data_IF_276084992163
#
_entry.id   IF_276084992163
#
_cell.length_a   1.000
_cell.length_b   1.000
_cell.length_c   1.000
_cell.angle_alpha   90.00
_cell.angle_beta   90.00
_cell.angle_gamma   90.00
#
_symmetry.space_group_name_H-M   'P 1'
#
loop_
_entity.id
_entity.type
_entity.pdbx_description
1 polymer ?
#
# COMPACT_ATOMS: atom_id res chain seq x y z
N UNK A 1 -1.36 -2.87 -13.15
CA UNK A 1 -1.12 -4.19 -12.57
C UNK A 1 -0.18 -5.15 -13.76
N UNK A 2 -0.37 -4.74 -15.09
CA UNK A 2 0.61 -5.17 -15.84
C UNK A 2 1.73 -4.67 -15.81
N UNK A 3 2.00 -3.51 -15.50
CA UNK A 3 3.43 -2.86 -15.23
C UNK A 3 4.21 -3.46 -14.50
N UNK A 4 3.29 -3.93 -12.96
CA UNK A 4 3.84 -4.96 -12.15
C UNK A 4 4.47 -6.35 -12.43
N UNK A 5 3.93 -6.62 -13.14
CA UNK A 5 3.85 -8.51 -13.88
C UNK A 5 5.14 -7.35 -14.86
N UNK A 6 5.16 -6.73 -15.68
CA UNK A 6 6.59 -6.38 -16.28
C UNK A 6 7.64 -6.30 -15.85
N UNK A 7 7.34 -5.17 -15.11
CA UNK A 7 8.68 -4.91 -14.17
C UNK A 7 9.15 -6.38 -13.40
N UNK A 8 8.78 -7.12 -12.87
CA UNK A 8 8.64 -8.34 -12.31
C UNK A 8 9.73 -9.31 -13.12
N UNK A 9 8.92 -9.34 -14.43
CA UNK A 9 10.10 -10.35 -15.10
C UNK A 9 11.41 -9.38 -15.66
N UNK A 10 11.08 -8.06 -15.27
CA UNK A 10 12.60 -7.61 -15.78
C UNK A 10 13.09 -7.61 -14.55
N UNK A 11 13.01 -7.68 -13.27
CA UNK A 11 13.71 -7.98 -12.36
C UNK A 11 15.04 -9.49 -12.42
N UNK A 12 13.79 -10.65 -12.74
CA UNK A 12 14.29 -11.55 -13.05
C UNK A 12 15.32 -11.74 -13.72
N UNK A 13 15.35 -10.60 -15.01
CA UNK A 13 16.12 -10.43 -15.93
C UNK A 13 18.07 -10.04 -15.61
N UNK A 14 17.03 -8.74 -14.58
CA UNK A 14 18.57 -7.79 -14.72
C UNK A 14 19.18 -8.10 -13.83
N UNK A 15 20.44 -7.68 -13.24
CA UNK A 15 21.40 -7.69 -12.06
C UNK A 15 20.48 -6.50 -11.07
N UNK A 16 20.83 -7.45 -9.83
CA UNK A 16 20.29 -6.81 -8.22
C UNK A 16 20.45 -5.31 -8.28
N UNK A 17 21.28 -5.01 -8.59
CA UNK A 17 21.30 -2.99 -9.41
C UNK A 17 20.24 -2.34 -9.87
N UNK A 18 19.09 -2.93 -10.53
CA UNK A 18 18.33 -2.80 -10.92
C UNK A 18 16.87 -2.61 -9.90
N UNK A 19 16.91 -3.46 -8.75
CA UNK A 19 15.97 -3.92 -7.84
C UNK A 19 15.92 -2.81 -6.75
N UNK A 20 17.69 -2.85 -6.26
CA UNK A 20 18.48 -1.46 -5.88
C UNK A 20 18.22 -0.01 -5.90
N UNK A 21 18.01 0.21 -7.08
CA UNK A 21 17.82 1.63 -7.72
C UNK A 21 16.56 2.08 -7.58
N UNK A 22 15.38 1.18 -7.62
CA UNK A 22 14.35 1.67 -7.95
C UNK A 22 13.49 1.45 -6.23
N UNK A 23 14.03 0.46 -5.37
CA UNK A 23 13.46 -0.21 -4.20
C UNK A 23 13.58 1.41 -3.09
N UNK A 24 12.59 1.27 -2.45
CA UNK A 24 12.43 2.51 -1.06
C UNK A 24 13.87 2.12 0.11
N UNK A 25 14.59 2.89 -0.38
CA UNK A 25 15.92 2.77 0.81
C UNK A 25 15.78 3.67 1.78
N UNK A 26 15.66 3.34 3.26
CA UNK A 26 15.99 4.22 4.38
C UNK A 26 16.73 5.31 3.88
N UNK A 27 16.53 6.39 4.60
CA UNK A 27 17.27 8.34 4.46
C UNK A 27 18.41 7.77 4.67
N UNK A 28 18.82 7.10 6.00
CA UNK A 28 20.22 6.48 6.53
C UNK A 28 21.08 6.10 5.81
N UNK A 29 20.69 5.18 4.21
CA UNK A 29 21.41 3.93 3.74
C UNK A 29 22.49 4.78 2.84
N UNK A 30 22.50 6.10 2.67
CA UNK A 30 23.31 6.54 1.54
C UNK A 30 22.70 6.20 0.22
N UNK A 31 21.84 5.02 -0.06
CA UNK A 31 20.92 4.50 -1.38
C UNK A 31 19.48 5.20 -1.50
N UNK A 32 18.99 6.43 -1.17
CA UNK A 32 17.98 6.60 -1.17
C UNK A 32 17.66 7.86 -2.35
N UNK A 33 16.65 7.35 -2.99
CA UNK A 33 16.42 8.50 -4.16
C UNK A 33 15.50 8.82 -4.35
N UNK A 34 14.45 10.87 -4.30
CA UNK A 34 13.25 10.41 -4.55
C UNK A 34 12.35 9.82 -5.54
N UNK A 35 12.77 9.46 -6.19
CA UNK A 35 12.08 8.78 -7.40
C UNK A 35 11.36 7.20 -6.73
N UNK A 36 12.15 6.40 -5.36
CA UNK A 36 11.72 5.51 -4.84
C UNK A 36 10.62 5.81 -4.57
N UNK A 37 10.23 6.98 -3.59
CA UNK A 37 9.06 7.31 -3.45
C UNK A 37 7.42 6.43 -3.45
N UNK A 38 7.84 6.34 -5.03
CA UNK A 38 6.59 5.93 -6.05
C UNK A 38 6.70 4.74 -6.36
N UNK A 39 8.12 4.72 -7.21
CA UNK A 39 8.70 3.27 -7.99
C UNK A 39 8.91 1.90 -7.50
N UNK A 40 9.19 1.78 -5.78
CA UNK A 40 9.17 0.91 -4.77
C UNK A 40 7.64 -0.38 -4.72
N UNK A 41 6.65 0.72 -5.18
CA UNK A 41 5.50 0.11 -5.19
C UNK A 41 5.38 -0.41 -6.45
N UNK A 42 6.16 -0.45 -7.56
CA UNK A 42 5.79 -1.44 -9.00
C UNK A 42 6.72 -2.52 -8.54
N UNK A 43 7.70 -2.64 -7.62
CA UNK A 43 8.39 -3.73 -7.68
C UNK A 43 8.30 -4.85 -6.82
N UNK A 44 8.37 -6.10 -6.31
CA UNK A 44 8.07 -7.33 -6.14
C UNK A 44 9.12 -7.91 -5.68
N UNK A 45 9.11 -8.52 -4.10
CA UNK A 45 10.48 -9.57 -3.84
C UNK A 45 10.43 -10.86 -3.94
N UNK A 46 9.18 -11.53 -4.25
CA UNK A 46 8.81 -12.38 -4.82
C UNK A 46 7.50 -13.01 -6.08
N UNK A 47 7.60 -14.43 -6.24
CA UNK A 47 6.06 -14.47 -7.26
C UNK A 47 4.43 -14.85 -6.12
N UNK A 48 5.33 -15.10 -4.85
CA UNK A 48 4.05 -15.13 -3.85
C UNK A 48 3.93 -13.59 -3.49
N UNK A 49 4.27 -13.06 -3.23
CA UNK A 49 4.21 -11.70 -3.40
C UNK A 49 3.51 -10.74 -4.16
N UNK A 50 3.81 -10.96 -5.60
CA UNK A 50 3.36 -10.28 -6.71
C UNK A 50 1.93 -10.60 -7.13
N UNK A 51 1.85 -12.08 -6.60
CA UNK A 51 0.53 -12.70 -6.78
C UNK A 51 -0.39 -12.06 -6.11
N UNK A 52 -0.30 -12.18 -4.80
CA UNK A 52 -1.67 -11.44 -3.78
C UNK A 52 -1.66 -10.26 -4.09
N UNK A 53 -0.66 -9.46 -4.25
CA UNK A 53 -0.52 -7.82 -4.50
C UNK A 53 -1.90 -7.89 -5.88
N UNK A 54 -0.82 -8.33 -7.00
CA UNK A 54 -1.60 -8.64 -7.92
C UNK A 54 -3.37 -8.98 -7.90
N UNK A 55 -4.05 -9.86 -7.42
CA UNK A 55 -4.95 -10.35 -6.42
C UNK A 55 -6.00 -9.26 -5.86
N UNK A 56 -5.45 -9.26 -4.80
CA UNK A 56 -5.81 -7.87 -4.57
C UNK A 56 -6.15 -6.29 -5.20
N UNK A 57 -5.37 -6.22 -5.82
CA UNK A 57 -5.53 -5.36 -6.68
C UNK A 57 -6.89 -5.00 -7.48
N UNK A 58 -6.87 -6.84 -8.24
CA UNK A 58 -7.88 -7.12 -9.19
C UNK A 58 -9.25 -7.22 -8.96
N UNK A 59 -9.39 -7.81 -7.61
CA UNK A 59 -10.35 -7.94 -6.91
C UNK A 59 -11.05 -6.32 -6.06
N UNK A 60 -10.32 -5.85 -5.35
CA UNK A 60 -10.89 -4.16 -4.72
C UNK A 60 -10.59 -3.21 -5.50
N UNK A 61 -10.01 -3.06 -6.73
CA UNK A 61 -9.06 -1.87 -7.18
C UNK A 61 -10.21 -1.71 -8.21
N UNK A 62 -10.83 -2.61 -9.37
CA UNK A 62 -11.18 -2.90 -10.13
C UNK A 62 -12.80 -2.56 -9.96
N UNK A 63 -13.47 -3.01 -8.73
CA UNK A 63 -14.85 -2.16 -8.28
C UNK A 63 -14.51 -0.80 -7.35
N UNK A 64 -13.60 -0.34 -7.27
CA UNK A 64 -13.32 1.06 -6.98
C UNK A 64 -13.00 1.97 -8.46
N UNK A 65 -12.15 1.32 -9.10
CA UNK A 65 -11.89 2.26 -10.28
C UNK A 65 -13.48 2.63 -11.07
N UNK A 66 -14.43 1.15 -10.77
CA UNK A 66 -15.15 1.61 -11.54
C UNK A 66 -16.32 2.96 -11.01
N UNK A 67 -15.94 2.51 -9.56
CA UNK A 67 -16.99 4.11 -9.07
C UNK A 67 -16.34 5.51 -9.40
N UNK A 68 -15.13 5.65 -8.95
CA UNK A 68 -14.95 6.72 -9.26
C UNK A 68 -14.09 6.98 -10.21
N UNK A 69 -13.87 6.03 -11.50
CA UNK A 69 -13.14 6.66 -12.58
C UNK A 69 -11.69 6.64 -12.65
N UNK A 70 -10.94 6.39 -13.32
CA UNK A 70 -9.32 6.12 -13.43
C UNK A 70 -8.83 7.51 -13.08
N UNK A 71 -9.01 8.49 -13.11
CA UNK A 71 -8.56 9.77 -12.65
C UNK A 71 -8.44 9.57 -11.19
N UNK A 72 -9.12 9.69 -10.62
CA UNK A 72 -9.07 9.38 -8.91
C UNK A 72 -8.51 7.97 -8.53
N UNK A 73 -9.34 7.01 -9.35
CA UNK A 73 -8.36 5.96 -9.11
C UNK A 73 -6.73 5.98 -9.12
N UNK A 74 -6.32 6.48 -9.95
CA UNK A 74 -4.89 6.43 -10.17
C UNK A 74 -4.53 7.86 -8.75
N UNK A 75 -5.02 8.71 -8.79
CA UNK A 75 -4.95 9.83 -7.29
C UNK A 75 -4.89 9.01 -6.20
N UNK A 76 -5.73 8.12 -6.02
CA UNK A 76 -5.48 7.65 -4.88
C UNK A 76 -4.67 6.32 -4.95
N UNK A 77 -4.41 5.89 -5.22
CA UNK A 77 -3.19 4.50 -5.55
C UNK A 77 -2.06 5.55 -5.34
N UNK A 78 -1.69 6.47 -6.06
CA UNK A 78 -0.41 7.51 -5.97
C UNK A 78 -0.04 8.00 -4.64
N UNK A 79 -1.65 8.71 -4.23
CA UNK A 79 -1.41 9.21 -2.36
C UNK A 79 -0.95 8.30 -1.34
N UNK A 80 -1.75 6.83 -1.45
CA UNK A 80 -1.87 5.69 -0.67
C UNK A 80 0.15 5.14 -0.94
N UNK A 81 0.62 4.90 -1.94
CA UNK A 81 1.55 4.86 -2.28
C UNK A 81 2.54 5.93 -1.57
N UNK A 82 2.84 6.96 -1.90
CA UNK A 82 3.07 8.32 -0.95
C UNK A 82 3.37 8.06 0.90
N UNK A 83 2.40 7.92 0.91
CA UNK A 83 1.81 7.59 2.66
C UNK A 83 2.39 6.73 3.07
N UNK A 84 2.67 5.66 2.17
CA UNK A 84 3.42 4.33 2.48
C UNK A 84 4.80 4.70 2.66
N UNK A 85 5.21 5.21 1.64
CA UNK A 85 6.72 5.24 1.74
C UNK A 85 7.14 5.93 2.68
N UNK A 86 6.38 7.43 3.04
CA UNK A 86 6.78 8.49 4.10
C UNK A 86 6.17 7.46 5.37
N UNK A 87 5.61 6.85 6.38
CA UNK A 87 5.33 5.93 7.27
C UNK A 87 6.56 5.32 7.31
N UNK A 88 6.68 4.52 6.52
CA UNK A 88 7.69 3.25 6.06
C UNK A 88 9.42 4.01 6.45
N UNK A 89 9.60 5.31 6.00
CA UNK A 89 10.73 5.91 6.16
C UNK A 89 10.46 6.78 7.65
N UNK A 90 9.94 6.96 8.22
CA UNK A 90 9.67 7.46 9.47
C UNK A 90 10.35 6.13 10.24
N UNK A 91 9.71 5.08 10.71
CA UNK A 91 9.61 4.21 10.87
C UNK A 91 11.11 3.40 10.58
N UNK A 92 11.42 3.28 9.49
CA UNK A 92 12.89 2.88 9.37
C UNK A 92 14.26 3.71 10.00
N UNK A 93 13.42 5.13 10.34
CA UNK A 93 14.80 6.09 10.71
C UNK A 93 14.29 6.00 12.78
N UNK A 94 13.32 5.62 12.74
CA UNK A 94 12.86 5.54 14.36
C UNK A 94 13.57 4.21 15.10
N UNK A 95 14.14 3.17 14.19
CA UNK A 95 14.34 1.84 14.38
C UNK A 95 15.34 1.34 14.34
N UNK A 96 16.25 2.30 13.33
CA UNK A 96 17.63 2.10 12.54
C UNK A 96 17.27 1.09 11.61
N UNK A 97 16.13 0.60 11.09
CA UNK A 97 15.83 -0.38 10.11
C UNK A 97 16.55 0.04 8.78
N UNK A 98 17.97 -0.99 8.29
CA UNK A 98 18.24 -0.44 7.10
C UNK A 98 17.85 -1.85 6.35
N UNK A 99 16.94 -2.39 5.87
CA UNK A 99 16.54 -3.03 4.86
C UNK A 99 15.57 -2.17 3.33
N UNK A 100 15.38 -1.88 2.19
CA UNK A 100 14.88 -1.99 1.42
C UNK A 100 13.77 -1.86 1.09
N UNK A 101 12.37 -1.63 0.90
CA UNK A 101 11.03 -2.06 1.08
C UNK A 101 10.26 -1.88 -0.50
N UNK A 102 9.87 -3.19 -0.68
CA UNK A 102 9.40 -3.59 -2.12
C UNK A 102 7.90 -3.65 -2.13
N UNK A 103 7.15 -3.12 -2.73
CA UNK A 103 5.48 -3.94 -2.90
C UNK A 103 4.47 -2.37 -3.15
N UNK A 104 3.40 -3.82 -4.42
CA UNK A 104 2.24 -2.61 -4.25
C UNK A 104 1.42 -2.52 -3.14
N UNK A 105 1.40 -3.28 -2.15
CA UNK A 105 0.92 -3.51 -1.26
C UNK A 105 0.28 -2.37 -0.18
N UNK A 106 1.13 -1.14 -0.07
CA UNK A 106 0.40 -0.06 0.36
C UNK A 106 -0.49 0.45 -0.21
N UNK A 107 -0.61 0.62 -1.52
CA UNK A 107 -1.42 1.29 -2.52
C UNK A 107 -2.90 -0.13 -1.74
N UNK A 108 -2.68 -1.64 -1.77
CA UNK A 108 -3.80 -2.28 -1.78
C UNK A 108 -4.35 -2.18 -0.63
N UNK A 109 -3.29 -1.96 0.92
CA UNK A 109 -4.56 -1.68 2.30
C UNK A 109 -4.91 -0.38 2.03
N UNK A 110 -4.67 0.79 1.34
CA UNK A 110 -5.18 2.12 1.20
C UNK A 110 -7.09 1.55 0.28
N UNK A 111 -7.11 0.57 -0.58
CA UNK A 111 -7.81 -0.02 -1.45
C UNK A 111 -8.73 -0.55 -0.14
N UNK A 112 -8.17 -1.43 0.84
CA UNK A 112 -8.93 -2.51 1.36
C UNK A 112 -9.68 -1.52 2.70
N UNK A 113 -8.65 -0.73 2.82
CA UNK A 113 -9.55 0.53 3.76
C UNK A 113 -10.62 1.15 2.90
N UNK A 114 -10.63 1.72 1.18
CA UNK A 114 -11.56 2.29 0.89
C UNK A 114 -12.57 1.43 0.61
N UNK A 115 -12.65 0.47 0.53
CA UNK A 115 -13.73 -0.65 0.42
C UNK A 115 -14.39 -0.68 1.40
N UNK A 116 -13.93 -0.97 2.16
CA UNK A 116 -14.57 -1.36 3.84
C UNK A 116 -15.26 0.46 4.00
N UNK A 117 -14.76 1.41 3.86
CA UNK A 117 -15.28 2.40 4.24
C UNK A 117 -16.79 2.75 3.06
N UNK A 118 -16.51 2.24 2.24
CA UNK A 118 -17.71 2.74 0.83
C UNK A 118 -18.70 1.24 0.96
N UNK A 119 -18.07 -0.12 1.17
CA UNK A 119 -19.06 -0.96 1.27
C UNK A 119 -18.97 -1.67 2.66
N UNK A 120 -19.50 -1.05 3.83
CA UNK A 120 -18.79 -1.42 5.40
C UNK A 120 -19.68 -3.15 5.44
N UNK A 121 -21.17 -3.36 4.62
CA UNK A 121 -21.50 -4.67 5.42
C UNK A 121 -21.27 -5.82 4.19
N UNK A 122 -20.92 -5.62 3.24
CA UNK A 122 -20.40 -6.76 2.01
C UNK A 122 -19.77 -7.60 2.86
N UNK A 123 -20.02 -8.56 2.61
CA UNK A 123 -19.23 -9.70 2.90
C UNK A 123 -18.13 -10.39 1.78
N UNK A 124 -16.87 -10.40 2.64
CA UNK A 124 -15.67 -10.54 1.89
C UNK A 124 -15.35 -11.71 2.85
N UNK A 125 -15.01 -12.87 1.98
CA UNK A 125 -14.34 -14.13 1.66
C UNK A 125 -12.55 -14.07 1.54
N UNK A 126 -11.89 -14.31 2.72
CA UNK A 126 -10.55 -13.87 2.68
C UNK A 126 -9.84 -15.46 1.54
N UNK A 127 -9.14 -15.39 1.02
CA UNK A 127 -8.42 -16.75 0.63
C UNK A 127 -7.97 -17.67 1.57
N UNK A 128 -7.53 -17.05 2.70
CA UNK A 128 -6.76 -17.79 3.90
C UNK A 128 -6.94 -16.99 4.90
N UNK A 129 -7.54 -17.60 6.21
CA UNK A 129 -8.55 -18.98 6.35
C UNK A 129 -10.04 -18.12 5.46
N UNK A 130 -10.76 -19.03 5.50
CA UNK A 130 -11.99 -18.91 4.29
C UNK A 130 -12.62 -18.24 5.32
N UNK A 131 -13.01 -17.39 5.77
CA UNK A 131 -14.05 -16.86 7.12
C UNK A 131 -14.68 -16.18 6.57
N UNK A 132 -16.32 -15.81 6.18
CA UNK A 132 -16.84 -14.83 5.32
C UNK A 132 -16.99 -13.66 6.85
N UNK A 133 -16.70 -12.35 6.95
CA UNK A 133 -17.12 -11.45 7.37
C UNK A 133 -17.01 -10.30 6.57
N UNK A 134 -18.00 -9.38 7.24
CA UNK A 134 -18.43 -8.08 6.98
C UNK A 134 -16.74 -7.23 6.31
N UNK A 135 -16.82 -6.30 5.33
CA UNK A 135 -15.99 -5.73 4.78
C UNK A 135 -15.03 -4.52 6.11
N UNK A 136 -16.40 -3.94 6.51
CA UNK A 136 -15.39 -3.58 8.09
C UNK A 136 -14.75 -3.87 9.01
N UNK A 137 -15.48 -5.35 9.23
CA UNK A 137 -14.41 -6.05 10.38
C UNK A 137 -13.47 -6.43 9.91
N UNK A 138 -13.17 -6.82 8.55
CA UNK A 138 -11.83 -7.53 8.03
C UNK A 138 -10.88 -6.51 7.69
N UNK A 139 -11.58 -5.28 7.14
CA UNK A 139 -10.23 -4.01 7.61
C UNK A 139 -9.78 -3.75 9.08
N UNK A 140 -10.71 -3.56 9.86
CA UNK A 140 -10.19 -3.46 11.27
C UNK A 140 -9.32 -4.24 11.45
N UNK A 141 -9.79 -5.53 11.53
CA UNK A 141 -8.94 -7.19 11.95
C UNK A 141 -7.14 -7.23 10.93
N UNK A 142 -7.44 -6.80 9.70
CA UNK A 142 -6.17 -6.91 9.13
C UNK A 142 -5.56 -5.53 9.60
N UNK A 143 -5.91 -4.29 9.60
CA UNK A 143 -5.34 -2.88 10.12
C UNK A 143 -4.25 -3.40 11.64
N UNK A 144 -5.47 -4.23 12.43
CA UNK A 144 -5.33 -4.13 13.62
C UNK A 144 -3.81 -5.39 13.94
N UNK A 145 -3.84 -6.39 12.87
CA UNK A 145 -3.03 -7.48 12.78
C UNK A 145 -1.62 -6.73 12.30
N UNK A 146 -1.47 -5.74 11.19
CA UNK A 146 -0.50 -4.96 10.74
C UNK A 146 0.36 -4.04 12.03
N UNK A 147 -0.63 -3.67 12.44
CA UNK A 147 0.18 -2.55 13.51
C UNK A 147 0.73 -3.91 14.86
N UNK A 148 -0.10 -4.87 15.40
CA UNK A 148 0.42 -5.96 16.10
C UNK A 148 1.92 -6.44 15.78
N UNK A 149 2.16 -6.98 14.24
CA UNK A 149 2.72 -7.56 13.63
C UNK A 149 4.20 -7.09 13.55
N UNK A 150 4.03 -5.30 13.06
CA UNK A 150 4.66 -4.19 12.75
C UNK A 150 5.67 -3.56 14.50
N UNK A 151 5.09 -3.86 15.50
CA UNK A 151 5.34 -3.95 16.65
C UNK A 151 5.90 -4.77 17.22
N UNK A 152 5.79 -5.99 16.88
CA UNK A 152 6.59 -7.24 17.19
C UNK A 152 7.78 -7.19 16.80
N UNK A 153 7.99 -6.68 15.46
CA UNK A 153 9.42 -6.14 14.90
C UNK A 153 9.64 -8.18 14.09
N UNK A 154 8.96 -9.11 14.23
CA UNK A 154 9.14 -10.57 13.87
C UNK A 154 9.06 -10.70 12.62
N UNK A 155 8.81 -9.75 11.84
CA UNK A 155 8.54 -10.18 10.31
C UNK A 155 9.41 -9.55 9.40
N UNK A 156 9.31 -10.24 8.08
CA UNK A 156 10.84 -9.32 7.06
C UNK A 156 9.08 -8.27 6.34
N UNK A 157 8.15 -7.99 6.66
CA UNK A 157 6.99 -7.19 6.06
C UNK A 157 7.09 -5.87 6.41
N UNK A 158 6.69 -5.07 5.42
CA UNK A 158 7.28 -3.40 5.82
C UNK A 158 5.31 -3.52 6.26
N UNK A 159 5.24 -3.81 7.62
CA UNK A 159 3.73 -3.34 7.74
C UNK A 159 3.59 -2.01 8.23
N UNK A 160 4.39 -1.38 8.89
CA UNK A 160 4.30 0.22 8.59
C UNK A 160 3.53 0.98 6.86
N UNK A 161 4.15 0.21 6.63
CA UNK A 161 4.11 0.53 4.35
C UNK A 161 2.47 0.87 4.89
N UNK A 162 1.30 -0.54 5.19
CA UNK A 162 0.64 -1.32 5.04
C UNK A 162 -0.22 -0.19 5.56
N UNK A 163 -0.15 0.67 7.12
CA UNK A 163 -0.32 1.46 7.77
C UNK A 163 -0.49 2.21 7.05
N UNK A 164 0.87 3.40 6.75
CA UNK A 164 0.75 4.08 6.15
C UNK A 164 -0.19 4.49 4.74
N UNK A 165 -0.24 2.80 4.35
CA UNK A 165 -1.05 2.92 2.45
C UNK A 165 -2.63 3.52 3.30
N UNK A 166 -3.42 2.84 4.64
CA UNK A 166 -4.17 2.97 4.55
C UNK A 166 -4.51 4.38 5.26
N UNK A 167 -3.59 5.00 5.89
CA UNK A 167 -3.63 6.33 6.10
C UNK A 167 -3.75 7.20 5.08
N UNK A 168 -2.81 7.39 3.94
CA UNK A 168 -3.35 7.69 2.67
C UNK A 168 -4.39 8.12 2.14
N UNK A 169 -5.19 6.73 1.94
CA UNK A 169 -6.43 6.24 1.33
C UNK A 169 -7.13 6.63 1.93
N UNK A 170 -7.10 7.41 3.64
CA UNK A 170 -8.08 7.81 4.28
C UNK A 170 -8.08 9.09 4.43
N UNK A 171 -7.31 9.60 4.53
CA UNK A 171 -6.86 11.65 3.78
C UNK A 171 -7.19 11.75 3.10
N UNK A 172 -7.14 11.04 1.39
CA UNK A 172 -7.51 10.98 0.32
C UNK A 172 -9.14 11.24 -0.05
N UNK A 173 -9.81 9.78 0.98
CA UNK A 173 -11.39 10.64 1.04
C UNK A 173 -11.73 11.16 1.52
N UNK A 174 -11.37 11.89 2.67
CA UNK A 174 -11.59 13.14 3.28
C UNK A 174 -11.30 13.71 2.66
N UNK A 175 -10.53 14.47 2.10
CA UNK A 175 -9.98 15.65 1.31
C UNK A 175 -10.90 15.81 0.13
N UNK A 176 -11.74 14.73 -0.74
CA UNK A 176 -12.35 14.81 -1.50
C UNK A 176 -13.89 14.99 -0.97
N UNK A 177 -14.40 14.27 0.31
CA UNK A 177 -15.50 14.53 1.18
C UNK A 177 -15.52 16.00 1.87
N UNK A 178 -14.43 16.73 1.54
CA UNK A 178 -14.17 18.20 1.76
C UNK A 178 -14.28 18.13 3.68
N UNK A 179 -13.67 17.22 4.31
CA UNK A 179 -13.17 17.54 5.27
C UNK A 179 -11.69 17.62 5.11
N UNK A 180 -10.97 17.61 4.86
CA UNK A 180 -9.39 17.79 4.90
C UNK A 180 -9.24 19.06 5.54
N UNK A 181 -7.72 18.56 6.09
CA UNK A 181 -7.51 19.88 7.27
C UNK A 181 -6.80 21.05 6.63
N UNK A 182 -6.99 21.35 5.17
CA UNK A 182 -6.57 22.47 4.00
C UNK A 182 -7.79 22.88 3.43
N UNK A 183 -9.11 22.76 4.21
CA UNK A 183 -10.19 23.40 3.53
C UNK A 183 -10.72 24.78 4.25
N UNK A 184 -10.51 25.76 3.56
CA UNK A 184 -10.52 27.09 3.83
C UNK A 184 -12.17 27.04 3.56
N UNK A 185 -12.88 27.43 4.93
CA UNK A 185 -14.42 27.61 4.73
C UNK A 185 -14.99 28.53 4.06
N UNK A 186 -15.34 28.37 3.00
CA UNK A 186 -16.29 29.48 2.29
C UNK A 186 -17.09 29.62 3.23
N UNK A 187 -16.80 31.05 3.77
CA UNK A 187 -18.23 31.62 4.00
C UNK A 187 -18.67 32.51 2.70
#
# INVERSE_FOLDING_TARGET
>A
MLICVGLFCTQLLLPPWFEGFFALWPLGSGRFGPWQLLSYGLLHGDPVHLFFNMLGLWMFGGEIERLWGSKRYLQFIAASVLAAAVVQLLWAALTAHNQPTVGASGALFGLLLAFGMIFPNRIIMPLFPPIPMKAKIFVAVFGGLELLFGLSGASGVAHFAHLGGMLGGFLMIQYWRGRGPFRRSRR
#
